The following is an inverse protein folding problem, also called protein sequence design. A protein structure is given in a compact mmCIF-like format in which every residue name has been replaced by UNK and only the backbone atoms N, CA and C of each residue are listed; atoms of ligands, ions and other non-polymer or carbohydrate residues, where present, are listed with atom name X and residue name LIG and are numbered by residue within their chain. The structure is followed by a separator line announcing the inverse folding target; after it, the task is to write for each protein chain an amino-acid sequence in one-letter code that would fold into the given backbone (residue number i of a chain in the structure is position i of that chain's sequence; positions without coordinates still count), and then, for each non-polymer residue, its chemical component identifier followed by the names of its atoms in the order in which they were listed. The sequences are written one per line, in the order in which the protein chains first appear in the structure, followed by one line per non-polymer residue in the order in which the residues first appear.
data_IF_375757136732
#
_entry.id   IF_375757136732
#
_cell.length_a   1.000
_cell.length_b   1.000
_cell.length_c   1.000
_cell.angle_alpha   90.00
_cell.angle_beta   90.00
_cell.angle_gamma   90.00
#
_symmetry.space_group_name_H-M   'P 1'
#
loop_
_entity.id
_entity.type
_entity.pdbx_description
1 polymer ?
#
# COMPACT_ATOMS: atom_id res chain seq x y z
N UNK A 1 5.56 12.03 8.02
CA UNK A 1 5.20 10.90 7.56
C UNK A 1 6.68 10.03 8.00
N UNK A 2 6.64 8.85 8.19
CA UNK A 2 8.12 8.19 8.04
C UNK A 2 8.15 7.16 6.80
N UNK A 3 9.13 7.11 6.05
CA UNK A 3 9.90 6.30 5.33
C UNK A 3 10.73 5.21 5.29
N UNK A 4 11.01 3.73 5.38
CA UNK A 4 11.95 3.13 5.13
C UNK A 4 11.76 2.48 3.60
N UNK A 5 13.22 2.03 3.46
CA UNK A 5 12.92 1.54 1.90
C UNK A 5 14.28 0.39 2.09
N UNK A 6 13.80 -1.04 1.19
CA UNK A 6 14.53 -2.20 1.40
C UNK A 6 15.29 -2.56 -0.05
N UNK A 7 14.89 -1.37 -0.34
CA UNK A 7 15.49 -1.53 -1.99
C UNK A 7 13.96 -1.81 -3.29
N UNK A 8 13.68 -2.40 -2.56
CA UNK A 8 12.16 -3.30 -3.19
C UNK A 8 10.40 -2.48 -2.69
N UNK A 9 10.62 -2.23 -1.29
CA UNK A 9 9.80 -1.89 -0.62
C UNK A 9 9.91 -0.37 -0.40
N UNK A 10 8.86 0.52 -0.05
CA UNK A 10 8.38 1.55 0.35
C UNK A 10 7.59 1.56 1.51
N UNK A 11 7.64 1.21 3.07
CA UNK A 11 6.87 1.75 3.90
C UNK A 11 6.56 3.16 3.88
N UNK A 12 5.13 3.42 4.20
CA UNK A 12 5.07 5.19 4.50
C UNK A 12 3.94 5.11 5.60
N UNK A 13 4.19 5.56 6.56
CA UNK A 13 3.81 5.54 8.07
C UNK A 13 3.21 7.29 8.48
N UNK A 14 1.91 7.63 8.29
CA UNK A 14 1.43 8.76 8.48
C UNK A 14 1.17 8.64 9.97
N UNK A 15 1.01 9.85 10.64
CA UNK A 15 0.37 10.46 11.85
C UNK A 15 -1.32 10.96 11.82
N UNK A 16 -1.90 10.40 11.93
CA UNK A 16 -3.36 10.90 12.31
C UNK A 16 -3.75 10.95 13.95
N UNK A 17 -4.34 12.06 13.40
CA UNK A 17 -5.55 12.49 14.85
C UNK A 17 -6.92 11.95 15.49
N UNK A 18 -6.78 11.04 14.37
CA UNK A 18 -7.97 9.43 14.39
C UNK A 18 -7.77 8.77 13.37
N UNK A 19 -7.29 7.64 13.26
CA UNK A 19 -7.04 6.61 12.02
C UNK A 19 -7.85 6.70 11.36
N UNK A 20 -8.27 6.41 10.16
CA UNK A 20 -8.77 6.13 9.14
C UNK A 20 -9.51 4.47 9.19
N UNK A 21 -10.42 4.31 9.01
CA UNK A 21 -11.14 3.07 9.41
C UNK A 21 -11.61 2.33 7.97
N UNK A 22 -11.29 0.74 8.00
CA UNK A 22 -12.07 0.07 6.84
C UNK A 22 -12.86 -1.36 7.57
N UNK A 23 -13.83 -1.45 7.01
CA UNK A 23 -14.99 -2.07 7.16
C UNK A 23 -16.08 -3.06 6.76
N UNK A 24 -16.74 -3.87 6.61
CA UNK A 24 -17.65 -4.67 5.68
C UNK A 24 -16.85 -5.33 4.59
N UNK A 25 -17.22 -5.57 3.27
CA UNK A 25 -16.81 -6.24 2.46
C UNK A 25 -16.37 -7.58 2.61
N UNK A 26 -17.16 -8.61 3.80
CA UNK A 26 -16.57 -9.82 4.09
C UNK A 26 -15.57 -9.81 5.09
N UNK A 27 -14.99 -8.53 5.96
CA UNK A 27 -14.12 -8.06 7.13
C UNK A 27 -14.95 -8.50 8.30
N UNK A 28 -14.40 -9.27 9.67
CA UNK A 28 -14.55 -9.82 10.43
C UNK A 28 -15.12 -8.59 11.42
N UNK A 29 -14.27 -7.59 11.49
CA UNK A 29 -14.60 -6.23 12.04
C UNK A 29 -14.19 -4.93 11.62
N UNK A 30 -13.62 -4.08 12.37
CA UNK A 30 -13.00 -2.85 11.90
C UNK A 30 -11.36 -2.63 12.07
N UNK A 31 -11.16 -2.18 11.28
CA UNK A 31 -9.79 -2.24 11.29
C UNK A 31 -8.99 -0.70 11.03
N UNK A 32 -8.17 -0.48 11.63
CA UNK A 32 -7.30 0.79 11.45
C UNK A 32 -6.37 1.33 10.63
N UNK A 33 -5.88 2.09 10.13
CA UNK A 33 -5.24 2.36 9.32
C UNK A 33 -3.50 2.63 9.85
N UNK A 34 -2.67 1.73 9.17
CA UNK A 34 -1.29 1.73 10.00
C UNK A 34 -0.24 2.39 8.99
N UNK A 35 -0.38 1.43 7.88
CA UNK A 35 0.77 2.30 6.92
C UNK A 35 0.55 2.15 5.18
N UNK A 36 0.80 2.42 4.57
CA UNK A 36 1.20 2.50 3.01
C UNK A 36 2.60 1.57 2.98
N UNK A 37 2.43 0.43 1.72
CA UNK A 37 3.45 -0.45 1.73
C UNK A 37 3.17 -0.33 0.01
N UNK A 38 4.57 -0.03 -0.71
CA UNK A 38 4.97 0.43 -2.10
C UNK A 38 5.86 -0.77 -2.42
N UNK A 39 5.44 -1.94 -3.92
CA UNK A 39 6.23 -3.09 -3.83
C UNK A 39 6.44 -2.77 -5.58
N UNK A 40 7.59 -2.71 -5.94
CA UNK A 40 8.05 -2.49 -7.76
C UNK A 40 9.18 -2.94 -8.38
N UNK A 41 9.25 -3.38 -9.57
CA UNK A 41 10.18 -4.26 -9.93
C UNK A 41 11.40 -3.32 -10.64
N UNK A 42 12.08 -4.01 -10.77
CA UNK A 42 13.32 -3.59 -12.00
C UNK A 42 13.14 -2.47 -12.74
N UNK A 43 11.87 -2.90 -13.94
CA UNK A 43 11.18 -2.09 -14.87
C UNK A 43 9.70 -2.45 -15.11
N UNK A 44 9.05 -1.90 -16.30
CA UNK A 44 7.84 -1.24 -16.13
C UNK A 44 6.56 -2.57 -16.45
N UNK A 45 7.62 -3.88 -16.30
CA UNK A 45 6.47 -5.63 -16.78
C UNK A 45 6.79 -6.05 -16.17
N UNK A 46 7.35 -5.80 -14.84
CA UNK A 46 7.07 -6.60 -12.98
C UNK A 46 6.96 -5.23 -12.02
N UNK A 47 6.71 -5.80 -10.89
CA UNK A 47 7.02 -5.19 -9.42
C UNK A 47 5.87 -6.12 -8.46
N UNK A 48 4.69 -5.59 -8.70
CA UNK A 48 3.44 -6.18 -8.42
C UNK A 48 4.04 -7.64 -7.73
N UNK A 49 3.60 -8.24 -6.57
CA UNK A 49 3.60 -9.40 -5.90
C UNK A 49 2.87 -10.39 -6.02
N UNK A 50 1.03 -9.62 -6.02
CA UNK A 50 -0.13 -10.31 -6.77
C UNK A 50 -0.26 -9.73 -8.34
N UNK A 51 -0.80 -11.71 -9.28
CA UNK A 51 -0.82 -11.97 -10.34
C UNK A 51 -2.46 -11.90 -10.72
N UNK A 52 -2.92 -10.88 -11.34
CA UNK A 52 -4.83 -11.50 -12.05
C UNK A 52 -4.33 -12.46 -13.34
N UNK A 53 -4.40 -13.43 -13.53
CA UNK A 53 -4.17 -13.96 -14.46
C UNK A 53 -2.98 -14.62 -15.03
N UNK A 54 -2.26 -14.53 -14.43
CA UNK A 54 -0.55 -14.38 -14.49
C UNK A 54 -0.37 -12.98 -15.33
N UNK A 55 -1.35 -12.15 -15.14
CA UNK A 55 -0.52 -10.85 -15.55
C UNK A 55 -0.12 -9.68 -14.21
N UNK A 56 1.51 -9.62 -14.73
CA UNK A 56 1.98 -8.76 -13.29
C UNK A 56 2.15 -7.53 -13.52
N UNK A 57 2.03 -6.47 -12.94
CA UNK A 57 1.83 -5.33 -12.81
C UNK A 57 3.25 -4.60 -12.36
N UNK A 58 3.46 -3.28 -13.20
CA UNK A 58 4.36 -2.69 -12.57
C UNK A 58 5.22 -1.84 -11.26
N UNK A 59 3.64 -1.62 -10.29
CA UNK A 59 3.68 -1.16 -9.04
C UNK A 59 2.53 -1.94 -8.19
N UNK A 60 2.71 -2.23 -7.13
CA UNK A 60 1.75 -2.69 -6.34
C UNK A 60 1.87 -1.93 -4.76
N UNK A 61 0.38 -1.05 -4.12
CA UNK A 61 0.63 -0.49 -3.11
C UNK A 61 -0.67 -1.46 -2.13
N UNK A 62 -0.13 -1.52 -1.09
CA UNK A 62 -0.64 -2.42 0.13
C UNK A 62 -1.18 -1.18 1.09
N UNK A 63 -1.80 -0.90 1.44
CA UNK A 63 -2.97 -0.57 2.54
C UNK A 63 -3.15 -1.08 3.40
N UNK A 64 -2.55 -1.37 4.49
CA UNK A 64 -1.91 -2.40 5.64
C UNK A 64 -3.08 -1.60 7.21
N UNK A 65 -3.87 -2.15 7.16
CA UNK A 65 -4.60 -2.22 8.31
C UNK A 65 -4.76 -3.07 9.91
N UNK A 66 -4.86 -2.72 11.05
CA UNK A 66 -4.91 -3.75 12.29
C UNK A 66 -6.45 -3.60 12.41
N UNK A 67 -6.65 -4.74 13.12
CA UNK A 67 -7.76 -5.03 14.10
C UNK A 67 -7.81 -3.91 15.35
N UNK A 68 -8.89 -3.37 15.27
CA UNK A 68 -9.13 -2.30 16.08
C UNK A 68 -9.33 -3.09 17.64
N UNK A 69 -8.43 -2.83 18.23
CA UNK A 69 -8.32 -2.90 19.75
C UNK A 69 -7.24 -4.09 20.53
N UNK A 70 -6.78 -4.66 19.04
CA UNK A 70 -5.16 -5.29 18.78
C UNK A 70 -4.26 -4.40 19.45
N UNK A 71 -2.96 -4.76 19.87
CA UNK A 71 -2.00 -4.59 19.85
C UNK A 71 -1.07 -5.29 18.79
N UNK A 72 -0.21 -4.98 18.33
CA UNK A 72 0.71 -4.61 17.24
C UNK A 72 0.97 -6.34 17.21
N UNK A 73 1.80 -6.91 18.04
CA UNK A 73 1.54 -8.59 18.45
C UNK A 73 0.55 -8.88 18.45
N UNK A 74 -0.71 -8.60 18.76
CA UNK A 74 -1.39 -9.61 19.05
C UNK A 74 -2.39 -9.81 17.63
N UNK A 75 -2.22 -8.56 16.67
CA UNK A 75 -2.67 -9.01 15.26
C UNK A 75 -2.16 -9.52 14.72
N UNK A 76 -1.19 -9.53 14.81
CA UNK A 76 0.64 -10.74 13.82
C UNK A 76 0.41 -11.84 14.94
N UNK A 77 -0.45 -11.93 15.79
CA UNK A 77 -0.55 -13.70 16.00
C UNK A 77 -1.30 -14.52 15.98
N UNK A 78 -2.52 -13.64 15.21
CA UNK A 78 -4.15 -14.59 14.98
C UNK A 78 -4.18 -14.28 13.57
N UNK A 79 -5.46 -15.29 12.97
CA UNK A 79 -5.72 -15.12 11.97
C UNK A 79 -6.74 -14.25 11.68
N UNK A 80 -6.40 -12.74 9.95
CA UNK A 80 -7.23 -11.41 10.07
C UNK A 80 -6.85 -11.00 11.38
N UNK A 81 -5.57 -10.83 11.98
CA UNK A 81 -5.58 -9.91 12.93
C UNK A 81 -5.09 -8.12 11.79
N UNK A 82 -4.76 -8.85 10.89
CA UNK A 82 -4.60 -7.40 9.93
C UNK A 82 -5.72 -6.97 8.48
N UNK A 83 -5.64 -6.40 7.96
CA UNK A 83 -6.37 -6.34 6.58
C UNK A 83 -5.95 -5.40 5.97
N UNK A 84 -5.39 -5.89 4.56
CA UNK A 84 -4.61 -5.22 3.65
C UNK A 84 -5.44 -5.13 2.30
N UNK A 85 -5.61 -3.78 1.88
CA UNK A 85 -6.11 -3.80 0.52
C UNK A 85 -5.24 -3.62 -0.58
N UNK A 86 -4.99 -4.16 -1.53
CA UNK A 86 -4.06 -4.47 -2.78
C UNK A 86 -4.54 -3.58 -3.62
N UNK A 87 -3.80 -3.00 -4.11
CA UNK A 87 -4.24 -1.79 -5.23
C UNK A 87 -2.85 -1.75 -6.35
N UNK A 88 -3.43 -2.58 -7.28
CA UNK A 88 -2.51 -2.84 -8.56
C UNK A 88 -2.03 -1.49 -9.43
N UNK A 89 -1.51 -1.26 -10.10
CA UNK A 89 -1.00 -0.41 -11.18
C UNK A 89 -0.64 -0.60 -12.71
N UNK A 90 -1.24 -0.34 -13.58
CA UNK A 90 -1.00 -0.41 -14.80
C UNK A 90 -0.65 0.75 -15.84
N UNK A 91 0.06 0.62 -16.92
CA UNK A 91 1.15 1.87 -17.25
C UNK A 91 -0.20 2.60 -18.14
N UNK A 92 0.39 3.80 -17.93
CA UNK A 92 -0.69 5.02 -18.49
C UNK A 92 0.38 5.94 -18.85
N UNK A 93 0.06 6.57 -20.20
CA UNK A 93 0.69 7.96 -21.06
C UNK A 93 0.43 8.99 -20.06
N UNK A 94 -0.14 9.21 -18.93
CA UNK A 94 -0.21 10.20 -18.59
C UNK A 94 0.30 10.14 -16.60
N UNK A 95 0.87 10.77 -16.22
CA UNK A 95 1.12 10.85 -14.42
C UNK A 95 -0.26 10.25 -13.65
N UNK A 96 0.00 9.80 -12.62
CA UNK A 96 -1.24 9.51 -11.75
C UNK A 96 -1.23 10.71 -10.63
N UNK A 97 -1.83 11.72 -10.80
CA UNK A 97 -1.90 13.28 -9.47
C UNK A 97 -1.38 12.81 -8.22
N UNK A 98 -2.37 11.67 -7.66
CA UNK A 98 -2.28 11.57 -6.28
C UNK A 98 -0.73 10.83 -6.00
N UNK A 99 0.11 9.80 -6.60
CA UNK A 99 1.60 9.17 -6.61
C UNK A 99 2.50 10.64 -6.80
N UNK A 100 2.32 11.65 -7.70
CA UNK A 100 3.36 12.29 -7.44
C UNK A 100 3.66 13.48 -6.40
N UNK A 101 1.82 13.53 -5.40
CA UNK A 101 2.69 13.92 -3.73
C UNK A 101 2.93 12.94 -2.46
N UNK A 102 3.23 11.65 -3.08
CA UNK A 102 3.73 10.22 -2.67
C UNK A 102 5.29 10.36 -3.18
N UNK A 103 5.52 10.50 -4.31
CA UNK A 103 6.87 10.38 -4.64
C UNK A 103 7.87 12.28 -4.54
N UNK A 104 6.66 12.76 -4.08
CA UNK A 104 7.62 14.51 -3.58
C UNK A 104 7.93 14.48 -2.10
N UNK A 105 7.21 13.27 -1.85
CA UNK A 105 7.18 13.27 -0.10
C UNK A 105 8.41 12.40 -0.30
N UNK A 106 8.64 11.31 -0.88
CA UNK A 106 9.63 10.74 -0.78
C UNK A 106 10.79 11.22 -1.35
N UNK A 107 11.17 11.90 -2.10
CA UNK A 107 11.89 12.76 -2.58
C UNK A 107 12.76 13.88 -1.30
N UNK A 108 12.21 14.35 -0.76
CA UNK A 108 11.96 15.14 0.52
C UNK A 108 12.83 13.99 1.82
N UNK A 109 12.54 12.74 1.73
CA UNK A 109 13.17 11.82 2.53
C UNK A 109 13.90 11.60 1.98
N UNK A 110 14.57 11.14 0.86
CA UNK A 110 15.75 10.93 0.76
C UNK A 110 16.41 11.78 0.87
N UNK A 111 16.76 13.24 1.00
CA UNK A 111 17.44 14.02 1.14
C UNK A 111 17.48 15.06 2.47
N UNK A 112 16.51 14.29 3.43
CA UNK A 112 16.85 14.34 4.88
C UNK A 112 17.74 13.23 5.79
N UNK A 113 18.45 14.40 6.44
CA UNK A 113 19.12 13.69 7.70
C UNK A 113 19.25 12.56 8.25
N UNK A 114 18.08 12.05 8.58
CA UNK A 114 17.80 11.13 9.29
C UNK A 114 16.55 10.18 8.16
N UNK A 115 16.40 10.35 6.49
CA UNK A 115 15.15 10.04 6.22
C UNK A 115 14.25 9.96 6.74
N UNK A 116 13.61 10.78 7.67
CA UNK A 116 12.10 11.51 7.70
C UNK A 116 11.81 12.59 7.25
N UNK A 117 10.48 13.00 7.07
CA UNK A 117 10.30 14.09 6.46
C UNK A 117 8.36 14.24 6.93
N UNK A 118 8.35 15.17 7.87
CA UNK A 118 7.04 16.02 7.57
C UNK A 118 6.42 16.15 6.64
N UNK A 119 5.81 15.20 5.94
CA UNK A 119 4.98 15.39 4.42
C UNK A 119 3.50 16.02 5.18
N UNK A 120 3.20 17.03 4.75
CA UNK A 120 1.81 17.27 5.15
C UNK A 120 1.31 16.98 3.79
N UNK A 121 0.19 16.07 4.21
CA UNK A 121 -0.78 15.19 2.73
C UNK A 121 -2.14 15.78 2.23
N UNK A 122 -1.85 16.46 1.59
CA UNK A 122 -3.18 17.24 0.94
C UNK A 122 -4.53 16.26 0.32
N UNK A 123 -4.38 14.68 0.23
CA UNK A 123 -5.16 13.85 -0.50
C UNK A 123 -5.72 13.05 0.98
N UNK A 124 -6.84 12.61 0.58
CA UNK A 124 -7.55 11.50 0.85
C UNK A 124 -6.82 10.18 0.86
N UNK A 125 -6.90 9.09 2.02
CA UNK A 125 -6.29 7.70 1.48
C UNK A 125 -7.52 6.77 0.44
N UNK A 126 -8.65 7.71 0.21
CA UNK A 126 -9.59 7.11 -0.25
C UNK A 126 -9.33 7.42 -2.24
N UNK A 127 -8.13 8.55 -2.29
CA UNK A 127 -7.66 8.41 -3.66
C UNK A 127 -6.74 7.94 -4.13
N UNK A 128 -6.33 6.86 -3.09
CA UNK A 128 -5.42 5.83 -3.93
C UNK A 128 -5.98 4.31 -4.15
N UNK A 129 -7.63 4.50 -3.61
CA UNK A 129 -8.67 3.50 -4.22
C UNK A 129 -9.21 3.55 -5.75
N UNK A 130 -9.63 2.24 -6.25
CA UNK A 130 -10.21 2.18 -7.39
C UNK A 130 -11.98 2.83 -7.17
N UNK A 131 -12.35 3.29 -8.55
CA UNK A 131 -13.76 3.81 -8.57
C UNK A 131 -14.71 2.73 -8.07
N UNK A 132 -14.48 1.80 -8.59
CA UNK A 132 -15.49 0.26 -8.19
C UNK A 132 -14.87 -0.63 -7.11
N UNK A 133 -14.67 0.21 -5.81
CA UNK A 133 -14.44 -1.16 -4.57
C UNK A 133 -15.09 -1.92 -4.67
N UNK A 134 -16.19 -2.30 -5.41
CA UNK A 134 -16.57 -3.49 -5.17
C UNK A 134 -16.09 -4.62 -5.98
N UNK A 135 -15.57 -4.75 -7.02
CA UNK A 135 -15.11 -5.31 -7.78
C UNK A 135 -13.30 -5.86 -7.35
N UNK A 136 -13.10 -6.84 -6.20
CA UNK A 136 -12.12 -7.37 -5.29
C UNK A 136 -12.00 -8.96 -5.24
N UNK A 137 -10.84 -9.53 -4.87
CA UNK A 137 -10.99 -11.01 -4.36
C UNK A 137 -10.58 -10.57 -3.09
N UNK A 138 -10.75 -12.06 -1.98
CA UNK A 138 -10.76 -11.86 -0.70
C UNK A 138 -10.11 -13.12 -0.43
N UNK A 139 -8.93 -13.30 0.42
CA UNK A 139 -8.54 -14.46 0.39
C UNK A 139 -7.49 -14.32 2.04
N UNK A 140 -7.48 -15.48 2.73
CA UNK A 140 -6.90 -15.48 3.98
C UNK A 140 -5.27 -15.59 3.55
N UNK A 141 -4.18 -14.99 4.15
CA UNK A 141 -2.83 -15.03 3.83
C UNK A 141 -1.99 -14.62 4.78
N UNK A 142 -1.02 -13.90 4.19
CA UNK A 142 0.16 -13.73 5.05
C UNK A 142 0.92 -12.67 4.78
N UNK A 143 1.67 -11.65 5.41
CA UNK A 143 2.49 -10.54 5.24
C UNK A 143 3.27 -10.71 4.03
N UNK A 144 4.08 -9.97 3.16
CA UNK A 144 4.68 -10.56 2.04
C UNK A 144 6.19 -10.19 2.54
N UNK A 145 6.28 -9.00 3.20
CA UNK A 145 7.68 -8.77 4.13
C UNK A 145 7.82 -9.82 5.61
N UNK A 146 9.24 -9.38 5.93
CA UNK A 146 9.68 -9.71 7.63
C UNK A 146 9.49 -11.33 7.98
N UNK A 147 8.86 -11.57 9.08
CA UNK A 147 8.51 -12.51 9.47
C UNK A 147 7.29 -13.57 8.72
N UNK A 148 6.72 -12.92 7.68
CA UNK A 148 5.68 -13.70 6.97
C UNK A 148 4.51 -14.35 8.07
N UNK A 149 4.31 -13.46 8.98
CA UNK A 149 2.74 -13.93 9.50
C UNK A 149 1.57 -14.55 8.77
N UNK A 150 1.23 -15.57 9.08
CA UNK A 150 -0.14 -15.76 8.57
C UNK A 150 -1.65 -14.99 9.30
N UNK A 151 -1.49 -13.81 9.25
CA UNK A 151 -2.23 -13.17 9.62
C UNK A 151 -3.03 -12.39 9.33
N UNK A 152 -3.04 -12.29 7.75
CA UNK A 152 -3.36 -11.06 7.07
C UNK A 152 -5.08 -11.64 6.19
N UNK A 153 -5.92 -10.92 6.33
CA UNK A 153 -6.91 -11.01 5.36
C UNK A 153 -6.76 -9.75 3.82
N UNK A 154 -6.62 -10.76 2.50
CA UNK A 154 -6.41 -9.70 2.04
C UNK A 154 -7.60 -9.09 1.19
N UNK A 155 -7.48 -7.91 0.58
CA UNK A 155 -8.73 -7.46 -0.77
C UNK A 155 -7.49 -6.93 -1.80
N UNK A 156 -7.40 -7.53 -2.71
CA UNK A 156 -7.08 -7.28 -4.28
C UNK A 156 -8.26 -6.25 -4.69
N UNK A 157 -7.99 -5.70 -5.09
CA UNK A 157 -8.75 -5.04 -6.17
C UNK A 157 -8.91 -5.18 -7.73
N UNK A 158 -9.74 -5.58 -8.27
CA UNK A 158 -9.75 -5.86 -10.01
C UNK A 158 -9.68 -4.70 -10.74
N UNK A 159 -9.53 -3.77 -10.05
CA UNK A 159 -9.46 -2.19 -11.53
C UNK A 159 -8.11 -1.83 -10.84
N UNK A 160 -6.79 -1.80 -11.54
CA UNK A 160 -6.10 -1.43 -11.45
C UNK A 160 -6.04 0.12 -11.42
N UNK A 161 -4.64 1.04 -11.11
CA UNK A 161 -4.93 2.29 -10.97
C UNK A 161 -4.13 2.58 -12.24
N UNK A 162 -4.19 3.79 -12.58
CA UNK A 162 -2.72 3.98 -13.60
C UNK A 162 -1.64 4.42 -12.90
N UNK A 163 -0.67 4.58 -13.26
CA UNK A 163 1.14 5.10 -13.30
C UNK A 163 1.79 5.16 -14.28
N UNK A 164 2.11 5.97 -14.27
CA UNK A 164 3.09 6.28 -16.10
C UNK A 164 4.81 5.78 -15.69
N UNK A 165 5.04 5.87 -16.86
CA UNK A 165 6.45 5.07 -17.20
C UNK A 165 7.26 5.85 -16.45
N UNK A 166 7.25 6.90 -16.19
CA UNK A 166 7.66 7.99 -16.02
C UNK A 166 8.02 8.23 -14.42
N UNK A 167 6.47 7.95 -13.87
CA UNK A 167 6.37 7.50 -11.95
C UNK A 167 7.13 6.41 -11.83
N UNK A 168 6.43 5.41 -12.39
CA UNK A 168 7.69 3.71 -12.03
C UNK A 168 9.37 4.22 -12.29
N UNK A 169 9.92 4.42 -13.39
CA UNK A 169 11.40 4.82 -12.96
C UNK A 169 11.66 6.00 -12.26
N UNK A 170 10.71 6.66 -11.45
CA UNK A 170 11.42 7.79 -11.12
C UNK A 170 11.80 6.90 -9.74
N UNK A 171 13.13 7.23 -9.26
CA UNK A 171 13.80 6.27 -8.34
C UNK A 171 12.86 6.68 -6.94
N UNK A 172 12.72 5.30 -6.43
CA UNK A 172 11.97 5.51 -5.06
C UNK A 172 12.80 5.26 -4.21
N UNK A 173 14.27 5.62 -4.58
CA UNK A 173 15.25 5.82 -3.94
C UNK A 173 16.61 7.27 -3.63
#
# INVERSE_FOLDING_TARGET
MTAVNDFYTLSVKAEYKSRPLVFGGGLSGYYEFTKLEFHWGSDETQGSEHTIESVQYPLELHMVHSQVGLTSEEALSQPQGLAVLAILFELSTTDNPVLDHILRAIDNINTAPDHMAQVFHPYALASLLPDDVRRYYRYDGSLTTGVFNEAVVWTVFAQPLHVSRAQVYRSWL
#
